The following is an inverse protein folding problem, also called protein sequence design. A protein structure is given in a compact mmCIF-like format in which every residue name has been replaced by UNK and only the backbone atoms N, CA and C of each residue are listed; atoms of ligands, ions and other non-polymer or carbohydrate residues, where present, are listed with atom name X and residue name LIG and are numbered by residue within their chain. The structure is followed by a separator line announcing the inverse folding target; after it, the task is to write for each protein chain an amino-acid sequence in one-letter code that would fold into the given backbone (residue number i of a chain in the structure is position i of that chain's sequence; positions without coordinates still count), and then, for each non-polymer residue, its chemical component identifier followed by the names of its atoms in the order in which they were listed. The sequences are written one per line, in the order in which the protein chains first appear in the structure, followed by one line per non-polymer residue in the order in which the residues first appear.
data_IF_447774885186
#
_entry.id   IF_447774885186
#
_cell.length_a   1.000
_cell.length_b   1.000
_cell.length_c   1.000
_cell.angle_alpha   90.00
_cell.angle_beta   90.00
_cell.angle_gamma   90.00
#
_symmetry.space_group_name_H-M   'P 1'
#
loop_
_entity.id
_entity.type
_entity.pdbx_description
1 polymer ?
#
# COMPACT_ATOMS: atom_id res chain seq x y z
N UNK A 1 -1.85 -37.29 0.38
CA UNK A 1 -2.73 -36.21 -0.32
C UNK A 1 -4.18 -36.34 0.24
N UNK A 2 -5.14 -37.54 0.02
CA UNK A 2 -6.38 -37.57 -0.09
C UNK A 2 -6.81 -37.01 1.35
N UNK A 3 -6.44 -36.87 2.73
CA UNK A 3 -6.46 -36.37 4.13
C UNK A 3 -6.76 -34.97 4.02
N UNK A 4 -5.61 -34.54 3.26
CA UNK A 4 -5.19 -32.68 3.60
C UNK A 4 -6.15 -32.36 3.11
N UNK A 5 -7.61 -32.48 1.94
CA UNK A 5 -8.52 -31.75 1.13
C UNK A 5 -9.42 -31.88 1.81
N UNK A 6 -9.53 -33.20 2.19
CA UNK A 6 -10.90 -32.98 3.47
C UNK A 6 -11.41 -32.70 4.46
N UNK A 7 -10.11 -32.19 6.04
CA UNK A 7 -10.17 -31.48 6.86
C UNK A 7 -9.94 -29.88 6.32
N UNK A 8 -9.42 -29.80 5.60
CA UNK A 8 -9.43 -27.80 4.76
C UNK A 8 -10.68 -28.05 4.60
N UNK A 9 -11.52 -28.75 3.35
CA UNK A 9 -12.78 -28.27 3.31
C UNK A 9 -13.81 -28.15 4.38
N UNK A 10 -13.87 -29.39 5.17
CA UNK A 10 -14.42 -29.77 6.27
C UNK A 10 -14.47 -28.37 7.19
N UNK A 11 -13.16 -27.59 7.41
CA UNK A 11 -12.92 -26.88 8.39
C UNK A 11 -13.49 -25.25 7.37
N UNK A 12 -13.40 -25.37 6.10
CA UNK A 12 -14.32 -24.24 5.56
C UNK A 12 -15.54 -24.27 5.47
N UNK A 13 -16.36 -25.57 5.41
CA UNK A 13 -17.52 -25.41 5.44
C UNK A 13 -18.55 -25.17 6.71
N UNK A 14 -17.19 -25.95 7.60
CA UNK A 14 -17.74 -25.40 9.53
C UNK A 14 -18.02 -23.70 9.18
N UNK A 15 -16.72 -23.17 8.65
CA UNK A 15 -16.53 -21.78 8.95
C UNK A 15 -17.81 -21.06 8.11
N UNK A 16 -18.21 -21.79 7.08
CA UNK A 16 -19.30 -21.11 6.15
C UNK A 16 -21.16 -21.34 7.16
N UNK A 17 -20.97 -22.60 7.63
CA UNK A 17 -22.40 -22.84 8.38
C UNK A 17 -22.06 -21.74 9.56
N UNK A 18 -21.28 -21.42 10.08
CA UNK A 18 -21.09 -20.63 11.81
C UNK A 18 -21.16 -19.21 11.00
N UNK A 19 -20.52 -18.51 10.27
CA UNK A 19 -20.63 -17.61 9.84
C UNK A 19 -22.43 -17.21 9.41
N UNK A 20 -23.13 -18.07 8.99
CA UNK A 20 -24.50 -18.09 8.36
C UNK A 20 -25.33 -17.74 9.98
N UNK A 21 -24.93 -18.75 10.95
CA UNK A 21 -25.50 -18.56 12.16
C UNK A 21 -25.24 -17.07 12.55
N UNK A 22 -24.16 -17.30 12.55
CA UNK A 22 -23.28 -15.90 13.76
C UNK A 22 -24.10 -14.75 13.05
N UNK A 23 -24.28 -14.41 11.48
CA UNK A 23 -24.68 -12.76 10.60
C UNK A 23 -26.59 -13.33 11.26
N UNK A 24 -27.09 -14.32 10.88
CA UNK A 24 -28.85 -14.37 11.23
C UNK A 24 -28.77 -13.57 13.05
N UNK A 25 -28.27 -14.52 14.01
CA UNK A 25 -28.11 -13.93 15.15
C UNK A 25 -27.56 -12.69 15.37
N UNK A 26 -26.57 -12.31 14.65
CA UNK A 26 -26.44 -10.76 15.60
C UNK A 26 -27.04 -9.89 14.42
N UNK A 27 -27.60 -10.12 13.55
CA UNK A 27 -29.06 -9.14 12.98
C UNK A 27 -30.34 -9.41 14.10
N UNK A 28 -30.61 -10.68 14.24
CA UNK A 28 -31.79 -9.93 15.48
C UNK A 28 -31.19 -9.79 16.38
N UNK A 29 -29.91 -10.19 16.99
CA UNK A 29 -29.75 -9.16 18.08
C UNK A 29 -29.78 -7.91 18.16
N UNK A 30 -29.14 -7.45 16.43
CA UNK A 30 -29.46 -5.83 16.40
C UNK A 30 -31.31 -5.13 16.42
N UNK A 31 -31.88 -5.94 16.00
CA UNK A 31 -33.64 -5.96 15.99
C UNK A 31 -34.05 -5.22 17.72
N UNK A 32 -33.28 -6.31 18.18
CA UNK A 32 -33.76 -6.71 19.62
C UNK A 32 -33.06 -5.24 20.34
N UNK A 33 -32.09 -4.86 20.11
CA UNK A 33 -31.17 -3.45 20.96
C UNK A 33 -31.54 -2.58 20.47
N UNK A 34 -32.20 -2.67 18.77
CA UNK A 34 -32.84 -0.94 18.06
C UNK A 34 -34.53 -0.85 18.72
N UNK A 35 -35.29 -2.07 19.55
CA UNK A 35 -36.88 -2.23 19.37
C UNK A 35 -37.40 -2.31 21.27
N UNK A 36 -36.10 -3.54 21.46
CA UNK A 36 -36.89 -3.77 22.87
C UNK A 36 -35.49 -3.79 24.46
N UNK A 37 -34.27 -3.28 23.62
CA UNK A 37 -33.16 -2.99 25.08
C UNK A 37 -33.44 -2.20 26.01
N UNK A 38 -34.30 -0.84 25.29
CA UNK A 38 -34.58 0.12 26.46
C UNK A 38 -33.24 1.60 26.21
N UNK A 39 -32.66 1.07 25.01
CA UNK A 39 -31.23 2.02 25.18
C UNK A 39 -31.32 2.86 23.99
N UNK A 40 -32.34 2.86 23.39
CA UNK A 40 -32.92 3.74 22.05
C UNK A 40 -34.10 4.29 21.64
N UNK A 41 -34.73 5.22 21.78
CA UNK A 41 -35.76 5.87 21.58
C UNK A 41 -36.49 5.06 20.38
N UNK A 42 -37.90 4.80 20.69
CA UNK A 42 -38.39 3.92 19.51
C UNK A 42 -39.35 4.82 19.00
N UNK A 43 -39.60 5.91 17.76
CA UNK A 43 -40.86 6.47 17.46
C UNK A 43 -41.93 5.69 17.45
N UNK A 44 -43.08 6.11 17.84
CA UNK A 44 -44.28 5.66 18.26
C UNK A 44 -44.42 4.52 16.74
N UNK A 45 -45.50 3.69 17.67
CA UNK A 45 -46.34 2.23 17.19
C UNK A 45 -45.26 1.10 17.15
N UNK A 46 -45.63 0.19 17.95
CA UNK A 46 -44.85 -1.33 17.43
C UNK A 46 -45.85 -2.17 16.52
N UNK A 47 -45.17 -1.96 15.15
CA UNK A 47 -45.65 -2.41 13.83
C UNK A 47 -45.71 -3.96 14.63
N UNK A 48 -47.10 -4.72 14.17
CA UNK A 48 -47.53 -6.14 14.11
C UNK A 48 -46.77 -6.58 13.35
N UNK A 49 -45.68 -8.09 13.39
CA UNK A 49 -44.93 -9.04 13.24
C UNK A 49 -43.38 -8.26 12.56
N UNK A 50 -42.99 -7.66 13.64
CA UNK A 50 -41.50 -6.88 13.26
C UNK A 50 -40.54 -7.71 12.91
N UNK A 51 -40.51 -8.76 14.12
CA UNK A 51 -39.36 -9.79 14.23
C UNK A 51 -39.20 -10.87 12.90
N UNK A 52 -40.48 -10.74 12.63
CA UNK A 52 -40.89 -11.87 10.80
C UNK A 52 -40.10 -11.20 9.99
N UNK A 53 -40.79 -9.64 9.65
CA UNK A 53 -40.28 -8.83 8.68
C UNK A 53 -38.64 -8.80 8.78
N UNK A 54 -37.72 -8.50 9.91
CA UNK A 54 -36.38 -8.58 10.18
C UNK A 54 -36.06 -9.51 9.55
N UNK A 55 -36.33 -10.93 10.19
CA UNK A 55 -35.75 -12.10 9.90
C UNK A 55 -35.81 -12.54 8.13
N UNK A 56 -37.19 -12.33 8.04
CA UNK A 56 -37.03 -12.25 6.86
C UNK A 56 -35.91 -11.76 5.36
N UNK A 57 -35.87 -10.59 5.88
CA UNK A 57 -34.85 -9.64 5.43
C UNK A 57 -33.27 -10.18 5.76
N UNK A 58 -32.85 -10.46 7.04
CA UNK A 58 -31.67 -10.75 7.76
C UNK A 58 -31.39 -12.37 6.85
N UNK A 59 -32.40 -13.28 6.42
CA UNK A 59 -32.29 -14.51 5.65
C UNK A 59 -32.19 -14.25 3.87
N UNK A 60 -32.54 -13.08 3.61
CA UNK A 60 -32.41 -12.70 1.77
C UNK A 60 -30.59 -11.61 1.74
N UNK A 61 -30.27 -11.32 3.40
CA UNK A 61 -29.11 -10.90 3.20
C UNK A 61 -27.86 -11.66 3.50
N UNK A 62 -27.74 -12.94 3.67
CA UNK A 62 -27.18 -14.04 4.03
C UNK A 62 -26.19 -14.54 2.87
N UNK A 63 -27.08 -14.36 1.34
CA UNK A 63 -26.37 -14.58 -0.03
C UNK A 63 -25.12 -13.64 -0.20
N UNK A 64 -25.99 -12.21 -0.01
CA UNK A 64 -24.74 -10.96 -0.25
C UNK A 64 -23.52 -10.99 0.33
N UNK A 65 -23.66 -11.66 2.26
CA UNK A 65 -22.92 -11.89 3.29
C UNK A 65 -21.59 -12.74 2.54
N UNK A 66 -22.21 -13.84 1.96
CA UNK A 66 -21.62 -15.49 1.60
C UNK A 66 -20.57 -14.79 0.17
N UNK A 67 -21.64 -14.45 -0.79
CA UNK A 67 -20.80 -13.97 -1.59
C UNK A 67 -19.45 -12.89 -1.87
N UNK A 68 -19.87 -12.04 -1.10
CA UNK A 68 -18.86 -10.52 -0.42
C UNK A 68 -17.93 -11.65 0.50
N UNK A 69 -17.98 -12.68 1.26
CA UNK A 69 -17.23 -13.42 2.15
C UNK A 69 -15.90 -14.10 1.48
N UNK A 70 -16.47 -14.85 0.56
CA UNK A 70 -16.11 -15.85 -0.73
C UNK A 70 -15.46 -15.03 -1.45
N UNK A 71 -15.52 -13.67 -2.08
CA UNK A 71 -15.06 -12.67 -2.89
C UNK A 71 -13.42 -12.33 -2.16
N UNK A 72 -13.70 -12.31 -1.18
CA UNK A 72 -12.59 -11.50 0.29
C UNK A 72 -11.72 -12.90 0.32
N UNK A 73 -12.15 -13.88 0.20
CA UNK A 73 -11.33 -15.64 0.25
C UNK A 73 -11.42 -15.60 1.81
N UNK A 74 -12.31 -15.22 2.47
CA UNK A 74 -12.28 -15.63 3.88
C UNK A 74 -12.63 -16.97 4.32
N UNK A 75 -12.49 -17.84 3.18
CA UNK A 75 -12.64 -18.83 3.36
C UNK A 75 -11.74 -20.03 3.08
N UNK A 76 -10.86 -19.53 2.34
CA UNK A 76 -9.35 -20.07 2.41
C UNK A 76 -8.67 -20.77 3.35
N UNK A 77 -8.90 -21.50 4.00
CA UNK A 77 -8.41 -22.13 5.04
C UNK A 77 -7.06 -23.06 4.67
N UNK A 78 -6.17 -23.71 5.66
CA UNK A 78 -5.81 -22.57 6.96
C UNK A 78 -5.26 -21.61 6.71
N UNK A 79 -5.73 -20.96 7.49
CA UNK A 79 -5.85 -18.84 7.58
C UNK A 79 -3.76 -18.62 8.15
N UNK A 80 -2.95 -18.72 7.32
CA UNK A 80 -1.70 -18.47 7.67
C UNK A 80 -1.68 -16.29 8.61
N UNK A 81 -0.81 -16.75 9.70
CA UNK A 81 -0.11 -15.78 10.14
C UNK A 81 -1.08 -15.33 10.92
N UNK A 82 -0.85 -14.08 11.45
CA UNK A 82 -1.92 -13.52 12.77
C UNK A 82 -2.87 -12.97 12.55
N UNK A 83 -3.59 -12.81 13.76
CA UNK A 83 -5.23 -12.62 13.24
C UNK A 83 -5.27 -10.81 13.08
N UNK A 84 -4.72 -10.55 13.80
CA UNK A 84 -4.53 -8.79 13.95
C UNK A 84 -4.63 -8.30 12.63
N UNK A 85 -3.62 -8.71 11.32
CA UNK A 85 -3.50 -8.43 10.13
C UNK A 85 -4.95 -8.69 9.11
N UNK A 86 -5.81 -9.72 9.75
CA UNK A 86 -6.72 -10.01 9.27
C UNK A 86 -8.44 -9.27 9.54
N UNK A 87 -7.99 -8.33 10.96
CA UNK A 87 -9.34 -7.62 10.89
C UNK A 87 -10.01 -6.03 10.18
N UNK A 88 -8.90 -5.48 9.42
CA UNK A 88 -8.84 -5.23 8.31
C UNK A 88 -9.81 -5.75 6.91
N UNK A 89 -9.44 -6.85 7.19
CA UNK A 89 -10.18 -7.51 5.73
C UNK A 89 -11.32 -7.76 6.09
N UNK A 90 -11.43 -8.10 7.63
CA UNK A 90 -13.25 -8.59 7.98
C UNK A 90 -13.94 -7.26 8.50
N UNK A 91 -13.67 -6.41 8.56
CA UNK A 91 -14.36 -5.20 8.72
C UNK A 91 -14.67 -4.44 7.30
N UNK A 92 -13.51 -4.31 6.43
CA UNK A 92 -14.18 -4.09 4.97
C UNK A 92 -15.14 -5.21 4.26
N UNK A 93 -15.03 -6.34 4.68
CA UNK A 93 -16.53 -7.31 4.04
C UNK A 93 -17.57 -7.18 4.62
N UNK A 94 -17.90 -7.10 6.08
CA UNK A 94 -18.44 -6.63 6.96
C UNK A 94 -19.65 -5.15 6.18
N UNK A 95 -18.62 -4.32 5.44
CA UNK A 95 -18.99 -3.05 5.36
C UNK A 95 -19.74 -3.23 4.04
N UNK A 96 -18.60 -3.95 2.95
CA UNK A 96 -19.54 -4.32 1.74
C UNK A 96 -20.54 -5.14 1.68
N UNK A 97 -20.74 -6.02 2.53
CA UNK A 97 -21.79 -6.78 2.23
C UNK A 97 -22.96 -5.67 2.57
N UNK A 98 -22.68 -4.93 4.38
CA UNK A 98 -23.96 -4.16 4.16
C UNK A 98 -24.29 -3.08 3.18
N UNK A 99 -23.51 -2.07 2.42
CA UNK A 99 -23.62 -1.78 1.61
C UNK A 99 -24.48 -2.19 0.06
N UNK A 100 -23.99 -4.13 -0.31
CA UNK A 100 -24.35 -4.73 -1.19
C UNK A 100 -26.18 -4.54 -0.78
N UNK A 101 -26.00 -5.11 0.69
CA UNK A 101 -27.78 -5.24 1.34
C UNK A 101 -28.73 -4.04 1.38
N UNK A 102 -27.98 -2.81 1.17
CA UNK A 102 -28.51 -1.32 1.17
C UNK A 102 -29.01 -0.82 -0.48
N UNK A 103 -27.75 -1.30 -1.00
CA UNK A 103 -28.25 -1.33 -2.86
C UNK A 103 -29.25 -2.14 -3.50
N UNK A 104 -28.92 -3.38 -2.79
CA UNK A 104 -30.29 -4.14 -3.09
C UNK A 104 -31.39 -3.77 -2.72
N UNK A 105 -31.90 -3.28 -1.71
CA UNK A 105 -32.81 -3.12 -0.74
C UNK A 105 -33.39 -1.36 -1.88
N UNK A 106 -32.56 -0.54 -1.58
CA UNK A 106 -32.50 0.23 -2.88
C UNK A 106 -33.61 0.32 -3.99
N UNK A 107 -32.99 -0.79 -4.51
CA UNK A 107 -33.42 -1.13 -6.18
C UNK A 107 -34.80 -2.16 -6.05
N UNK A 108 -34.90 -2.64 -5.21
CA UNK A 108 -36.16 -3.38 -4.44
C UNK A 108 -37.92 -2.04 -3.90
N UNK A 109 -37.68 -1.32 -4.21
CA UNK A 109 -38.59 0.30 -4.18
C UNK A 109 -40.10 -0.30 -3.61
N UNK A 110 -39.69 -0.35 -2.01
CA UNK A 110 -40.72 -0.46 -1.07
C UNK A 110 -41.69 -1.85 -0.69
N UNK A 111 -40.65 -2.81 -1.57
CA UNK A 111 -41.37 -4.15 -1.11
C UNK A 111 -40.50 -4.56 -0.18
N UNK A 112 -39.78 -4.04 0.59
CA UNK A 112 -38.62 -4.54 1.28
C UNK A 112 -38.86 -3.92 2.75
N UNK A 113 -39.45 -4.07 4.41
CA UNK A 113 -39.69 -3.16 5.03
C UNK A 113 -39.05 -2.11 5.29
N UNK A 114 -39.51 -0.99 5.41
CA UNK A 114 -38.97 0.20 5.58
C UNK A 114 -37.81 -0.28 6.94
N UNK A 115 -36.73 -0.31 6.43
CA UNK A 115 -35.43 -0.27 7.59
C UNK A 115 -35.02 0.56 7.87
N UNK A 116 -35.05 0.87 9.80
CA UNK A 116 -34.79 1.88 10.13
C UNK A 116 -33.74 1.82 9.65
N UNK A 117 -32.67 3.19 9.61
CA UNK A 117 -31.12 3.56 9.72
C UNK A 117 -30.50 3.05 10.70
N UNK A 118 -31.15 3.31 12.23
CA UNK A 118 -30.71 2.87 13.26
C UNK A 118 -29.98 1.69 13.25
N UNK A 119 -31.21 0.44 13.07
CA UNK A 119 -31.86 -0.91 13.20
C UNK A 119 -29.99 -0.80 12.21
N UNK A 120 -30.03 -0.79 10.87
CA UNK A 120 -29.31 -1.13 9.62
C UNK A 120 -27.84 -0.62 10.58
N UNK A 121 -27.29 0.42 10.89
CA UNK A 121 -26.07 1.15 11.65
C UNK A 121 -25.69 -0.28 13.39
N UNK A 122 -27.03 -0.43 13.86
CA UNK A 122 -26.46 -1.17 15.15
C UNK A 122 -26.02 -2.61 14.34
N UNK A 123 -26.90 -2.85 13.48
CA UNK A 123 -27.00 -3.99 12.87
C UNK A 123 -25.26 -4.64 12.06
N UNK A 124 -24.59 -3.56 11.80
CA UNK A 124 -23.24 -3.44 10.95
C UNK A 124 -22.11 -3.70 12.49
N UNK A 125 -22.61 -2.86 13.36
CA UNK A 125 -21.54 -3.08 14.73
C UNK A 125 -22.00 -4.18 15.40
N UNK A 126 -23.56 -5.27 15.40
CA UNK A 126 -23.00 -6.32 16.09
C UNK A 126 -22.63 -7.24 15.14
N UNK A 127 -22.98 -7.33 13.96
CA UNK A 127 -22.58 -8.75 12.99
C UNK A 127 -20.82 -8.27 12.75
N UNK A 128 -20.58 -7.05 13.17
CA UNK A 128 -18.90 -7.19 12.60
C UNK A 128 -18.09 -7.48 14.35
N UNK A 129 -18.88 -6.95 15.37
CA UNK A 129 -18.18 -7.99 16.30
C UNK A 129 -18.86 -9.13 16.53
N UNK A 130 -19.58 -9.84 16.17
CA UNK A 130 -19.87 -11.61 16.56
C UNK A 130 -19.11 -11.77 15.20
N UNK A 131 -18.77 -11.87 13.87
CA UNK A 131 -17.98 -12.36 12.96
C UNK A 131 -16.74 -12.26 13.32
N UNK A 132 -16.20 -10.75 13.72
CA UNK A 132 -14.84 -10.76 14.52
C UNK A 132 -14.31 -12.07 15.79
N UNK A 133 -15.49 -11.78 17.18
CA UNK A 133 -15.50 -12.92 17.40
C UNK A 133 -15.42 -14.40 17.44
N UNK A 134 -16.46 -14.92 16.46
CA UNK A 134 -16.27 -16.04 15.97
C UNK A 134 -15.01 -16.08 14.83
N UNK A 135 -14.26 -15.24 14.70
CA UNK A 135 -13.13 -15.69 13.77
C UNK A 135 -12.12 -15.93 14.53
N UNK A 136 -12.00 -14.84 15.69
CA UNK A 136 -11.13 -15.14 17.06
C UNK A 136 -10.79 -16.56 17.31
N UNK A 137 -12.36 -16.99 17.86
CA UNK A 137 -12.43 -18.43 18.20
C UNK A 137 -12.14 -19.64 17.48
N UNK A 138 -12.27 -19.39 15.90
CA UNK A 138 -11.89 -20.50 15.10
C UNK A 138 -10.65 -20.69 15.45
N UNK A 139 -9.85 -19.15 15.11
CA UNK A 139 -8.80 -18.93 14.94
C UNK A 139 -8.16 -19.91 15.71
N UNK A 140 -8.24 -19.72 16.76
CA UNK A 140 -7.85 -20.25 18.72
C UNK A 140 -8.04 -21.89 18.06
N UNK A 141 -9.18 -22.30 17.61
CA UNK A 141 -9.68 -23.56 17.65
C UNK A 141 -9.07 -24.55 16.74
N UNK A 142 -8.41 -23.51 15.64
CA UNK A 142 -7.36 -24.27 14.95
C UNK A 142 -6.12 -24.26 15.06
N UNK A 143 -5.95 -23.48 15.83
CA UNK A 143 -4.45 -23.45 16.89
C UNK A 143 -4.22 -25.04 17.11
N UNK A 144 -5.69 -25.15 18.22
CA UNK A 144 -5.50 -25.97 19.39
C UNK A 144 -5.50 -27.78 18.42
N UNK A 145 -7.06 -27.27 17.41
CA UNK A 145 -6.70 -28.65 16.46
C UNK A 145 -5.28 -29.08 15.84
N UNK A 146 -4.51 -27.94 15.42
CA UNK A 146 -2.98 -27.95 14.74
C UNK A 146 -2.20 -28.44 15.57
N UNK A 147 -1.91 -28.21 16.49
CA UNK A 147 -1.39 -29.04 18.11
C UNK A 147 -1.86 -30.46 18.64
N UNK A 148 -2.48 -31.10 18.19
CA UNK A 148 -3.41 -32.15 18.06
C UNK A 148 -2.98 -33.25 17.32
N UNK A 149 -3.06 -32.69 16.36
CA UNK A 149 -2.38 -33.33 14.89
C UNK A 149 -1.27 -33.50 14.82
N UNK A 150 -0.92 -34.70 14.73
CA UNK A 150 0.50 -35.20 14.03
C UNK A 150 0.90 -34.16 12.62
N UNK A 151 1.90 -33.44 12.81
CA UNK A 151 2.45 -32.99 11.57
C UNK A 151 2.51 -33.94 10.19
N UNK A 152 1.75 -33.92 8.95
CA UNK A 152 2.09 -34.70 7.85
C UNK A 152 2.76 -34.20 6.88
N UNK A 153 3.12 -33.19 6.91
CA UNK A 153 3.77 -33.05 5.96
C UNK A 153 5.56 -33.20 6.22
N UNK A 154 6.38 -33.25 5.84
CA UNK A 154 7.71 -33.61 6.14
C UNK A 154 8.49 -32.97 5.09
N UNK A 155 9.16 -32.34 5.44
CA UNK A 155 10.04 -31.18 4.47
C UNK A 155 11.37 -31.48 4.68
N UNK A 156 12.08 -32.15 3.88
CA UNK A 156 13.85 -31.67 3.42
C UNK A 156 13.93 -30.39 3.45
N UNK A 157 15.12 -30.11 3.84
CA UNK A 157 15.56 -28.06 3.36
C UNK A 157 16.89 -28.16 3.01
N UNK A 158 16.96 -27.94 2.08
CA UNK A 158 18.69 -28.23 0.97
C UNK A 158 18.77 -26.72 1.19
N UNK A 159 20.53 -26.82 1.79
CA UNK A 159 20.84 -25.53 2.46
C UNK A 159 20.88 -25.68 3.71
N UNK A 160 22.19 -24.72 4.52
CA UNK A 160 22.00 -24.93 6.32
C UNK A 160 22.47 -22.99 6.47
N UNK A 161 21.96 -22.69 5.94
CA UNK A 161 22.09 -20.81 5.75
C UNK A 161 20.91 -20.48 7.22
N UNK A 162 21.42 -19.28 7.52
CA UNK A 162 20.33 -18.59 7.72
C UNK A 162 18.89 -18.65 7.72
N UNK A 163 18.18 -18.98 6.28
CA UNK A 163 16.51 -18.97 5.84
C UNK A 163 16.37 -20.37 6.62
N UNK A 164 17.12 -21.16 6.43
CA UNK A 164 16.73 -22.69 7.03
C UNK A 164 16.46 -22.46 8.28
N UNK A 165 16.92 -21.73 9.21
CA UNK A 165 16.57 -21.22 10.93
C UNK A 165 15.69 -20.72 10.83
N UNK A 166 15.46 -19.86 10.25
CA UNK A 166 14.14 -19.01 10.35
C UNK A 166 13.05 -19.95 9.70
N UNK A 167 13.09 -20.79 8.75
CA UNK A 167 11.98 -21.65 8.39
C UNK A 167 11.88 -22.67 9.17
N UNK A 168 12.51 -23.51 9.66
CA UNK A 168 12.39 -24.36 11.38
C UNK A 168 11.82 -23.48 12.29
N UNK A 169 11.90 -22.02 12.79
CA UNK A 169 11.27 -21.48 13.74
C UNK A 169 10.01 -20.97 13.36
N UNK A 170 9.25 -21.11 11.82
CA UNK A 170 8.57 -21.07 11.52
C UNK A 170 7.22 -22.23 11.61
N UNK A 171 7.84 -23.04 11.20
CA UNK A 171 7.22 -24.42 11.51
C UNK A 171 6.99 -25.11 12.84
N UNK A 172 7.92 -24.49 13.57
CA UNK A 172 7.88 -24.61 15.38
C UNK A 172 6.73 -23.93 15.98
N UNK A 173 6.49 -22.52 15.30
CA UNK A 173 5.70 -21.64 15.53
C UNK A 173 4.69 -21.22 14.92
N UNK A 174 4.36 -22.23 13.71
CA UNK A 174 2.75 -22.14 13.58
C UNK A 174 2.33 -23.67 13.42
N UNK A 175 2.09 -24.31 14.14
CA UNK A 175 1.58 -25.90 13.99
C UNK A 175 0.78 -25.87 12.98
N UNK A 176 -0.30 -24.81 12.22
CA UNK A 176 -1.16 -24.89 11.39
C UNK A 176 -0.76 -25.25 9.88
N UNK A 177 0.24 -24.81 9.93
CA UNK A 177 1.71 -25.17 8.65
C UNK A 177 1.82 -26.54 8.21
N UNK A 178 1.10 -27.36 9.44
CA UNK A 178 1.36 -28.82 9.83
C UNK A 178 2.76 -29.74 8.78
N UNK A 179 4.09 -29.06 9.35
CA UNK A 179 5.14 -29.45 8.64
C UNK A 179 6.11 -29.83 9.47
N UNK A 180 6.93 -30.32 9.07
CA UNK A 180 8.35 -30.43 10.35
C UNK A 180 9.48 -30.65 8.89
N UNK A 181 10.46 -29.89 9.79
CA UNK A 181 11.66 -30.63 9.08
C UNK A 181 12.19 -31.64 9.54
N UNK A 182 12.60 -32.51 8.87
CA UNK A 182 13.14 -33.79 8.67
C UNK A 182 14.66 -34.06 8.70
N UNK A 183 15.26 -33.58 8.05
CA UNK A 183 16.28 -32.84 7.49
C UNK A 183 16.49 -32.00 7.05
N UNK A 184 17.64 -31.87 6.99
CA UNK A 184 18.70 -30.41 6.48
C UNK A 184 19.94 -31.10 5.64
N UNK A 185 20.32 -30.78 4.33
CA UNK A 185 21.06 -31.02 3.43
C UNK A 185 22.05 -29.98 3.47
N UNK A 186 23.55 -30.09 3.73
CA UNK A 186 24.29 -28.88 2.84
C UNK A 186 24.57 -28.91 1.92
N UNK A 187 25.18 -27.65 1.01
CA UNK A 187 25.08 -27.69 -0.30
C UNK A 187 26.66 -26.98 -0.41
N UNK A 188 27.88 -27.78 -1.12
CA UNK A 188 29.17 -27.32 -1.58
C UNK A 188 29.74 -27.66 0.21
N UNK A 189 30.56 -26.84 0.33
CA UNK A 189 31.46 -26.29 1.70
C UNK A 189 30.82 -25.65 2.78
N UNK A 190 29.50 -25.23 2.50
CA UNK A 190 28.34 -24.66 3.68
C UNK A 190 28.62 -25.30 4.65
N UNK A 191 28.82 -24.42 5.80
CA UNK A 191 28.97 -24.77 7.18
C UNK A 191 27.67 -24.73 7.37
N UNK A 192 27.09 -25.55 8.33
CA UNK A 192 26.09 -25.59 8.78
C UNK A 192 25.53 -24.34 10.16
N UNK A 193 24.77 -23.52 10.09
CA UNK A 193 24.50 -22.39 11.06
C UNK A 193 23.83 -23.50 12.48
N UNK A 194 24.76 -22.82 13.66
CA UNK A 194 24.87 -23.23 14.22
C UNK A 194 23.38 -23.27 15.49
N UNK A 195 22.86 -22.59 15.20
CA UNK A 195 21.20 -22.54 15.59
C UNK A 195 20.21 -23.97 15.25
N UNK A 196 21.24 -24.51 13.91
CA UNK A 196 20.64 -25.73 13.35
C UNK A 196 20.51 -26.98 14.20
N UNK A 197 19.71 -27.66 14.62
CA UNK A 197 19.98 -29.14 15.29
C UNK A 197 20.55 -30.08 15.10
N UNK A 198 21.57 -30.38 15.39
CA UNK A 198 22.62 -31.39 14.95
C UNK A 198 21.67 -32.72 14.55
N UNK A 199 20.64 -33.04 15.15
CA UNK A 199 20.23 -33.92 14.84
C UNK A 199 19.40 -34.47 13.06
N UNK A 200 18.70 -32.89 13.14
CA UNK A 200 18.11 -32.79 11.52
C UNK A 200 19.21 -32.74 10.73
N UNK A 201 20.71 -32.50 10.83
CA UNK A 201 21.77 -32.37 9.67
C UNK A 201 21.93 -33.76 9.06
N UNK A 202 21.32 -34.02 7.87
CA UNK A 202 21.43 -35.49 7.01
C UNK A 202 22.71 -35.48 6.26
N UNK A 203 23.80 -35.00 5.89
CA UNK A 203 24.92 -35.06 5.18
C UNK A 203 24.98 -34.08 4.06
N UNK A 204 25.76 -33.75 3.14
CA UNK A 204 25.61 -33.04 1.97
C UNK A 204 24.46 -33.69 0.73
N UNK A 205 24.06 -32.79 -0.30
CA UNK A 205 23.29 -32.97 -1.36
C UNK A 205 23.29 -33.96 -1.66
N UNK A 206 24.75 -34.84 -1.94
CA UNK A 206 24.70 -36.60 -2.51
C UNK A 206 23.88 -37.71 -1.37
N UNK A 207 23.67 -37.03 -0.63
CA UNK A 207 22.78 -37.97 0.33
C UNK A 207 21.35 -37.65 0.11
N UNK A 208 20.94 -36.49 -0.98
CA UNK A 208 19.92 -36.18 -1.40
C UNK A 208 18.53 -37.44 -1.83
N UNK A 209 18.84 -38.74 -2.63
CA UNK A 209 18.00 -39.33 -2.97
C UNK A 209 17.79 -40.48 -1.74
N UNK A 210 18.94 -40.79 -1.06
CA UNK A 210 18.79 -41.16 -0.01
C UNK A 210 18.07 -41.04 1.43
N UNK A 211 17.81 -39.63 1.47
CA UNK A 211 17.23 -38.81 2.31
C UNK A 211 15.55 -39.11 2.02
N UNK A 212 15.36 -38.74 1.11
CA UNK A 212 14.17 -39.22 0.13
C UNK A 212 13.30 -40.06 0.25
N UNK A 213 14.34 -41.42 0.05
CA UNK A 213 13.85 -42.54 -0.16
C UNK A 213 13.67 -43.46 1.48
N UNK A 214 14.55 -43.08 2.27
CA UNK A 214 14.55 -43.35 3.87
C UNK A 214 13.28 -42.40 4.76
N UNK A 215 13.00 -41.77 4.18
CA UNK A 215 12.52 -40.33 5.21
C UNK A 215 10.95 -39.96 4.75
N UNK A 216 10.60 -40.52 4.13
CA UNK A 216 9.04 -40.42 3.08
C UNK A 216 9.23 -38.86 3.12
N UNK A 217 9.26 -38.49 2.20
CA UNK A 217 9.15 -36.83 2.20
C UNK A 217 8.26 -36.31 1.19
N UNK A 218 7.46 -35.56 1.97
CA UNK A 218 6.39 -34.66 1.10
C UNK A 218 6.72 -33.64 0.62
N UNK A 219 7.55 -32.48 0.89
CA UNK A 219 8.38 -31.96 0.14
C UNK A 219 9.73 -31.47 0.44
N UNK A 220 10.01 -30.89 -0.49
CA UNK A 220 12.00 -30.32 -0.77
C UNK A 220 11.94 -28.78 -0.57
N UNK A 221 12.48 -27.81 0.69
CA UNK A 221 12.47 -26.74 0.29
C UNK A 221 14.02 -26.40 -0.13
N UNK A 222 14.30 -25.61 -1.01
CA UNK A 222 15.72 -25.32 -1.11
C UNK A 222 15.53 -23.61 -0.40
N UNK A 223 16.68 -23.60 -0.01
CA UNK A 223 16.83 -21.84 0.48
C UNK A 223 18.39 -22.23 0.07
N UNK A 224 19.40 -22.86 -0.13
CA UNK A 224 20.67 -22.88 -0.38
C UNK A 224 20.78 -21.89 -1.79
N UNK A 225 21.73 -20.98 -2.24
CA UNK A 225 21.86 -20.12 -3.77
C UNK A 225 22.86 -21.02 -4.56
N UNK A 226 24.12 -21.30 -3.63
CA UNK A 226 25.07 -22.01 -4.48
C UNK A 226 24.81 -23.23 -5.57
N UNK A 227 23.85 -23.70 -5.51
CA UNK A 227 23.16 -24.97 -6.36
C UNK A 227 23.29 -24.42 -7.71
N UNK A 228 24.49 -24.79 -8.45
CA UNK A 228 24.46 -24.97 -9.76
C UNK A 228 23.61 -24.89 -10.86
N UNK A 229 23.22 -24.12 -11.46
CA UNK A 229 22.08 -23.67 -12.32
C UNK A 229 21.56 -25.99 -13.12
N UNK A 230 22.50 -26.27 -13.46
CA UNK A 230 22.21 -27.48 -14.31
C UNK A 230 21.90 -28.83 -12.68
N UNK A 231 22.21 -28.28 -11.51
CA UNK A 231 21.36 -29.48 -10.33
C UNK A 231 20.23 -28.88 -10.13
N UNK A 232 19.95 -27.55 -10.59
CA UNK A 232 18.57 -26.83 -10.23
C UNK A 232 17.25 -27.59 -10.94
N UNK A 233 18.05 -27.79 -12.47
CA UNK A 233 16.79 -27.99 -13.32
C UNK A 233 16.70 -29.68 -13.60
N UNK A 234 17.92 -30.39 -13.02
CA UNK A 234 17.80 -31.40 -12.72
C UNK A 234 16.66 -32.65 -11.14
N UNK A 235 16.77 -31.01 -10.53
CA UNK A 235 16.32 -31.62 -9.05
C UNK A 235 14.77 -31.20 -9.35
N UNK A 236 14.31 -30.69 -10.53
CA UNK A 236 12.39 -30.31 -10.40
C UNK A 236 11.82 -31.60 -11.14
N UNK A 237 13.15 -32.22 -11.86
CA UNK A 237 12.27 -33.54 -12.90
C UNK A 237 12.36 -34.46 -11.16
N UNK A 238 13.04 -34.55 -10.41
CA UNK A 238 13.55 -35.85 -9.63
C UNK A 238 12.63 -35.55 -8.45
N UNK A 239 12.35 -34.55 -7.92
CA UNK A 239 11.05 -33.98 -7.27
C UNK A 239 10.04 -34.36 -7.91
N UNK A 240 9.45 -34.26 -9.11
CA UNK A 240 8.10 -34.59 -9.83
C UNK A 240 8.36 -36.31 -9.70
N UNK A 241 9.12 -36.92 -9.88
CA UNK A 241 9.28 -37.97 -10.31
C UNK A 241 8.87 -39.31 -9.15
N UNK A 242 9.57 -38.66 -7.56
CA UNK A 242 9.34 -38.53 -6.49
C UNK A 242 8.10 -38.63 -6.00
N UNK A 243 7.27 -37.28 -6.56
CA UNK A 243 5.83 -37.20 -5.94
C UNK A 243 6.09 -35.52 -4.99
N UNK A 244 7.49 -35.71 -4.73
CA UNK A 244 7.83 -34.58 -3.83
C UNK A 244 7.55 -32.96 -4.14
N UNK A 245 6.82 -32.45 -3.50
CA UNK A 245 6.46 -30.56 -3.94
C UNK A 245 8.05 -29.71 -3.49
N UNK A 246 8.22 -29.32 -4.72
CA UNK A 246 9.74 -28.46 -4.85
C UNK A 246 9.40 -26.71 -4.54
N UNK A 247 10.25 -26.49 -3.39
CA UNK A 247 9.83 -25.09 -3.01
C UNK A 247 10.91 -24.73 -3.38
N UNK A 248 11.13 -24.02 -3.35
CA UNK A 248 13.02 -22.39 -3.17
C UNK A 248 12.66 -21.56 -2.37
N UNK A 249 13.25 -20.75 -2.09
CA UNK A 249 13.22 -19.90 -1.02
C UNK A 249 14.21 -18.36 -1.92
N UNK A 250 13.51 -17.70 -2.95
CA UNK A 250 14.21 -16.74 -3.41
C UNK A 250 15.19 -15.54 -2.96
N UNK A 251 16.51 -15.61 -3.37
CA UNK A 251 17.73 -14.57 -2.67
C UNK A 251 17.25 -13.27 -2.80
N UNK A 252 16.16 -12.84 -2.26
CA UNK A 252 15.46 -11.49 -2.72
C UNK A 252 16.03 -10.35 -1.53
N UNK A 253 16.05 -11.08 -0.64
CA UNK A 253 16.53 -9.99 0.57
C UNK A 253 17.95 -9.35 0.71
N UNK A 254 18.79 -9.52 -0.48
CA UNK A 254 19.57 -8.75 -0.70
C UNK A 254 19.54 -7.81 -1.84
N UNK A 255 18.39 -7.99 -2.48
CA UNK A 255 17.96 -6.97 -3.70
C UNK A 255 16.90 -5.52 -2.91
N UNK A 256 16.55 -5.89 -1.59
CA UNK A 256 16.08 -4.96 -0.53
C UNK A 256 15.80 -3.97 -0.50
N UNK A 257 15.83 -2.74 -1.69
CA UNK A 257 15.53 -1.51 -1.42
C UNK A 257 14.43 -0.89 -2.15
N UNK A 258 13.64 -1.86 -2.81
CA UNK A 258 12.16 -1.49 -3.59
C UNK A 258 11.19 -2.32 -3.77
N UNK A 259 10.01 -2.48 -3.53
CA UNK A 259 8.88 -3.59 -3.47
C UNK A 259 9.31 -3.96 -4.74
N UNK A 260 9.32 -5.63 -4.76
CA UNK A 260 9.18 -6.43 -6.06
C UNK A 260 7.65 -6.79 -6.07
N UNK A 261 7.58 -6.66 -7.51
CA UNK A 261 6.01 -7.03 -7.62
C UNK A 261 6.21 -7.96 -8.97
N UNK A 262 5.87 -9.66 -8.76
CA UNK A 262 5.60 -10.58 -9.89
C UNK A 262 4.92 -10.14 -10.90
N UNK A 263 4.86 -9.54 -11.78
CA UNK A 263 4.32 -9.22 -13.28
C UNK A 263 4.30 -10.56 -14.20
N UNK A 264 3.10 -11.14 -14.90
CA UNK A 264 3.52 -11.99 -16.03
C UNK A 264 3.32 -11.42 -17.31
N UNK A 265 4.17 -11.23 -18.45
CA UNK A 265 3.61 -11.22 -19.97
C UNK A 265 3.59 -12.55 -20.17
N UNK A 266 2.92 -12.75 -21.44
CA UNK A 266 2.50 -14.24 -21.84
C UNK A 266 2.89 -15.52 -21.31
N UNK A 267 2.58 -15.70 -19.51
CA UNK A 267 2.89 -16.62 -18.88
C UNK A 267 4.34 -16.41 -18.53
N UNK A 268 5.23 -15.84 -18.67
CA UNK A 268 6.81 -15.53 -18.09
C UNK A 268 6.43 -14.52 -17.31
N UNK A 269 6.83 -15.48 -15.45
CA UNK A 269 6.87 -14.91 -14.60
C UNK A 269 7.81 -13.45 -14.86
N UNK A 270 7.71 -12.02 -14.71
CA UNK A 270 8.93 -11.18 -14.60
C UNK A 270 8.89 -10.66 -13.32
N UNK A 271 10.11 -11.02 -12.67
CA UNK A 271 10.33 -10.32 -11.55
C UNK A 271 10.57 -8.78 -11.96
N UNK A 272 9.83 -7.64 -10.92
CA UNK A 272 9.86 -6.32 -11.38
C UNK A 272 9.67 -5.15 -10.31
N UNK A 273 10.03 -4.19 -10.23
CA UNK A 273 9.71 -3.02 -9.27
C UNK A 273 8.52 -3.04 -9.21
N UNK A 274 8.13 -2.95 -8.18
CA UNK A 274 6.45 -2.51 -7.58
C UNK A 274 6.12 -1.12 -8.46
N UNK A 275 4.82 -0.86 -9.15
CA UNK A 275 4.28 0.36 -9.75
C UNK A 275 4.18 1.07 -8.54
N UNK A 276 4.68 2.51 -8.64
CA UNK A 276 4.18 3.51 -7.57
C UNK A 276 2.80 3.72 -7.54
N UNK A 277 2.27 3.73 -6.72
CA UNK A 277 0.66 4.17 -6.31
C UNK A 277 0.19 5.27 -7.68
N UNK A 278 1.05 6.44 -8.07
CA UNK A 278 0.78 7.24 -9.16
C UNK A 278 0.45 6.72 -10.89
N UNK A 279 1.28 5.01 -10.90
CA UNK A 279 0.94 4.68 -12.35
C UNK A 279 -0.02 4.18 -12.45
N UNK A 280 -1.14 4.07 -11.36
CA UNK A 280 -2.49 3.68 -11.56
C UNK A 280 -3.14 3.97 -11.84
N UNK A 281 -3.91 4.21 -13.07
CA UNK A 281 -4.87 5.02 -14.15
C UNK A 281 -5.50 5.67 -13.27
N UNK A 282 -6.77 5.00 -12.45
CA UNK A 282 -7.48 5.63 -11.22
C UNK A 282 -6.88 6.91 -10.91
N UNK A 283 -5.33 6.63 -9.99
CA UNK A 283 -4.84 7.18 -8.94
C UNK A 283 -4.56 8.76 -9.77
N UNK A 284 -3.68 8.65 -10.85
CA UNK A 284 -3.58 9.71 -12.07
C UNK A 284 -4.69 10.58 -12.47
N UNK A 285 -5.72 9.80 -12.34
CA UNK A 285 -7.27 11.28 -13.02
C UNK A 285 -7.16 11.74 -11.48
N UNK A 286 -8.00 10.84 -10.67
CA UNK A 286 -8.11 11.58 -9.48
C UNK A 286 -7.23 13.07 -8.85
N UNK A 287 -5.75 12.30 -9.04
CA UNK A 287 -4.69 13.44 -8.67
C UNK A 287 -4.57 14.69 -9.64
N UNK A 288 -4.99 14.70 -10.94
CA UNK A 288 -5.36 15.67 -11.82
C UNK A 288 -6.51 16.58 -11.84
N UNK A 289 -7.54 15.68 -11.55
CA UNK A 289 -9.04 16.19 -10.92
C UNK A 289 -8.74 17.19 -10.16
N UNK A 290 -8.13 16.68 -8.66
CA UNK A 290 -7.63 17.97 -7.49
C UNK A 290 -6.56 18.84 -7.89
N UNK A 291 -5.43 18.70 -9.27
CA UNK A 291 -4.37 19.42 -9.51
C UNK A 291 -5.67 20.57 -10.02
N UNK A 292 -6.33 20.26 -11.03
CA UNK A 292 -7.19 21.50 -12.14
C UNK A 292 -8.07 22.44 -11.05
N UNK A 293 -9.01 21.39 -10.07
CA UNK A 293 -9.83 22.04 -9.38
C UNK A 293 -8.91 22.92 -8.37
N UNK A 294 -7.83 22.89 -7.31
CA UNK A 294 -7.22 23.30 -6.71
C UNK A 294 -6.78 24.78 -7.32
N UNK A 295 -5.92 24.54 -8.67
CA UNK A 295 -5.26 25.32 -9.73
C UNK A 295 -6.36 26.29 -10.02
N UNK A 296 -8.22 25.99 -10.21
CA UNK A 296 -8.48 27.63 -10.61
C UNK A 296 -8.72 28.34 -9.54
N UNK A 297 -9.20 27.48 -7.73
CA UNK A 297 -9.07 28.30 -6.83
C UNK A 297 -8.07 29.45 -6.52
N UNK A 298 -6.60 28.43 -6.84
CA UNK A 298 -5.52 29.32 -6.58
C UNK A 298 -5.41 30.19 -7.10
N UNK A 299 -6.01 30.36 -8.72
CA UNK A 299 -5.95 31.47 -9.80
C UNK A 299 -6.73 32.54 -9.52
N UNK A 300 -8.07 32.13 -9.00
CA UNK A 300 -9.34 33.07 -9.14
C UNK A 300 -8.76 33.62 -7.57
N UNK A 301 -8.39 33.31 -6.38
CA UNK A 301 -7.35 34.06 -5.68
C UNK A 301 -6.25 35.27 -5.66
N UNK A 302 -5.48 34.29 -6.54
CA UNK A 302 -4.38 35.25 -6.66
C UNK A 302 -4.29 35.96 -7.68
N UNK A 303 -5.43 36.39 -8.94
CA UNK A 303 -5.45 37.41 -9.73
C UNK A 303 -5.42 38.83 -9.46
N UNK A 304 -5.91 38.87 -8.24
CA UNK A 304 -6.51 39.97 -7.89
C UNK A 304 -4.85 40.60 -7.19
N UNK A 305 -4.14 39.65 -6.59
CA UNK A 305 -2.95 40.00 -5.68
C UNK A 305 -1.90 40.28 -6.88
N UNK A 306 -1.85 39.39 -7.95
CA UNK A 306 -1.00 39.07 -8.89
C UNK A 306 -0.88 40.51 -9.68
N UNK A 307 -2.15 41.13 -10.03
CA UNK A 307 -2.37 42.51 -10.14
C UNK A 307 -1.75 43.45 -9.85
N UNK A 308 -1.23 43.49 -8.62
CA UNK A 308 -0.84 44.53 -7.47
C UNK A 308 0.56 44.36 -7.62
N UNK A 309 0.69 43.08 -7.48
CA UNK A 309 1.87 42.87 -7.70
C UNK A 309 3.35 43.41 -8.89
N UNK A 310 2.27 42.74 -10.39
CA UNK A 310 2.89 42.98 -11.31
C UNK A 310 2.86 45.10 -11.68
N UNK A 311 2.26 45.82 -11.27
CA UNK A 311 2.07 47.18 -10.94
C UNK A 311 3.16 47.68 -9.92
N UNK A 312 3.80 46.79 -8.62
CA UNK A 312 4.90 47.53 -8.09
C UNK A 312 5.67 47.24 -8.53
N UNK A 313 6.27 46.05 -9.17
CA UNK A 313 7.32 45.66 -10.01
C UNK A 313 7.76 46.31 -11.20
N UNK A 314 6.56 46.64 -12.01
CA UNK A 314 6.81 47.47 -12.94
C UNK A 314 7.24 48.93 -12.82
N UNK A 315 6.94 49.54 -11.13
CA UNK A 315 7.28 51.03 -10.83
C UNK A 315 8.32 51.06 -10.38
N UNK A 316 9.11 49.88 -10.00
CA UNK A 316 10.96 49.93 -9.24
C UNK A 316 11.60 49.67 -10.83
N UNK A 317 11.15 48.51 -11.57
CA UNK A 317 12.12 48.53 -12.00
C UNK A 317 11.58 47.91 -14.09
N UNK A 318 11.92 48.74 -14.84
CA UNK A 318 11.27 48.50 -16.05
C UNK A 318 11.53 47.07 -16.98
N UNK A 319 11.21 46.71 -17.89
CA UNK A 319 10.99 45.30 -18.24
C UNK A 319 9.75 44.60 -18.16
N UNK A 320 9.93 43.30 -18.18
CA UNK A 320 8.86 42.43 -18.37
C UNK A 320 8.27 41.66 -16.05
N UNK A 321 6.42 41.71 -16.80
CA UNK A 321 6.37 41.00 -15.40
C UNK A 321 6.99 40.18 -14.93
N UNK A 322 6.90 39.22 -16.04
CA UNK A 322 7.17 37.10 -15.67
C UNK A 322 8.21 37.13 -16.06
N UNK A 323 9.13 36.13 -15.20
CA UNK A 323 9.79 35.84 -15.30
C UNK A 323 9.67 34.30 -16.00
N UNK A 324 10.71 33.90 -16.47
CA UNK A 324 10.61 32.39 -17.59
C UNK A 324 12.04 31.54 -16.79
N UNK A 325 11.62 30.48 -16.31
CA UNK A 325 12.66 29.48 -16.56
C UNK A 325 12.28 27.94 -17.01
N UNK A 326 13.64 27.65 -17.51
CA UNK A 326 13.64 26.07 -17.91
C UNK A 326 13.98 25.24 -16.92
N UNK A 327 12.99 24.26 -16.76
CA UNK A 327 13.12 23.56 -15.37
C UNK A 327 12.42 21.92 -15.94
N UNK A 328 13.27 20.72 -15.17
CA UNK A 328 12.86 19.39 -15.25
C UNK A 328 11.47 19.16 -14.62
N UNK A 329 10.78 18.56 -15.55
CA UNK A 329 9.19 18.26 -15.62
C UNK A 329 9.38 16.25 -15.21
N UNK A 330 8.03 16.16 -15.69
CA UNK A 330 7.84 14.48 -15.44
C UNK A 330 8.63 13.73 -16.80
N UNK A 331 9.26 12.94 -16.80
CA UNK A 331 10.06 12.28 -17.39
C UNK A 331 11.51 12.44 -17.75
N UNK A 332 12.08 13.69 -17.00
CA UNK A 332 13.10 14.75 -17.63
C UNK A 332 12.60 15.81 -18.39
N UNK A 333 11.77 16.06 -18.95
CA UNK A 333 11.09 16.65 -20.14
C UNK A 333 11.16 17.80 -19.49
N UNK A 334 11.97 19.05 -19.97
CA UNK A 334 11.76 20.73 -19.79
C UNK A 334 10.74 21.20 -19.76
N UNK A 335 9.65 22.14 -19.38
CA UNK A 335 8.96 22.58 -19.32
C UNK A 335 9.43 24.21 -18.37
N UNK A 336 8.96 25.33 -19.25
CA UNK A 336 8.62 26.57 -18.91
C UNK A 336 8.13 27.24 -17.39
N UNK A 337 8.40 27.08 -16.32
CA UNK A 337 8.22 27.73 -15.07
C UNK A 337 8.00 28.94 -14.85
N UNK A 338 6.55 29.39 -14.78
CA UNK A 338 5.98 30.91 -14.66
C UNK A 338 6.43 31.75 -13.84
N UNK A 339 7.28 32.66 -13.45
CA UNK A 339 7.26 33.53 -11.74
C UNK A 339 6.71 35.07 -12.11
N UNK A 340 6.60 35.51 -10.69
CA UNK A 340 6.82 37.22 -10.79
C UNK A 340 8.33 37.63 -11.19
N UNK A 341 8.62 38.16 -11.65
CA UNK A 341 9.91 38.86 -11.49
C UNK A 341 10.46 39.54 -10.62
N UNK A 342 11.69 39.09 -9.91
CA UNK A 342 12.17 39.32 -8.26
C UNK A 342 13.14 40.14 -8.45
N UNK A 343 14.44 39.73 -9.19
CA UNK A 343 15.38 40.48 -9.67
C UNK A 343 15.13 41.42 -10.55
N UNK A 344 16.74 42.26 -11.52
CA UNK A 344 16.96 42.78 -12.06
C UNK A 344 16.78 42.75 -13.43
N UNK A 345 16.93 43.00 -14.27
CA UNK A 345 16.97 42.62 -15.77
C UNK A 345 18.34 41.56 -16.09
N UNK A 346 19.39 41.91 -15.75
CA UNK A 346 20.58 41.92 -15.46
C UNK A 346 20.98 40.75 -14.98
N UNK A 347 20.91 40.32 -14.25
CA UNK A 347 20.47 39.47 -12.83
C UNK A 347 21.25 37.83 -13.40
N UNK A 348 21.49 37.47 -14.67
CA UNK A 348 21.85 36.13 -15.05
C UNK A 348 22.90 36.94 -16.33
N UNK A 349 23.44 37.78 -16.64
CA UNK A 349 23.80 38.52 -17.48
C UNK A 349 25.35 37.84 -17.35
N UNK A 350 25.96 37.04 -16.82
CA UNK A 350 26.81 36.39 -16.01
C UNK A 350 27.24 34.76 -16.42
N UNK A 351 26.12 34.64 -17.00
CA UNK A 351 26.53 33.41 -17.97
C UNK A 351 26.10 32.01 -17.31
N UNK A 352 26.00 31.72 -16.29
CA UNK A 352 25.93 30.21 -15.56
C UNK A 352 24.92 30.73 -14.03
N UNK A 353 24.38 29.96 -14.27
CA UNK A 353 22.71 29.75 -13.46
C UNK A 353 23.30 29.28 -11.94
N UNK A 354 23.48 30.67 -11.47
CA UNK A 354 24.00 30.56 -9.76
C UNK A 354 23.02 30.27 -8.87
N UNK A 355 23.04 30.13 -7.53
CA UNK A 355 22.07 29.43 -6.90
C UNK A 355 22.14 30.74 -6.17
N UNK A 356 20.70 30.69 -5.61
CA UNK A 356 20.11 31.96 -4.68
C UNK A 356 20.95 31.79 -3.29
N UNK A 357 21.78 32.35 -2.86
CA UNK A 357 21.95 33.25 -2.02
C UNK A 357 21.34 33.66 -0.99
N UNK A 358 20.86 33.65 0.51
CA UNK A 358 20.14 35.01 1.80
C UNK A 358 21.15 36.27 1.07
N UNK A 359 20.32 36.83 1.00
CA UNK A 359 20.68 38.62 0.80
C UNK A 359 21.35 39.04 -0.63
N UNK A 360 21.12 38.24 -1.63
CA UNK A 360 21.70 38.43 -2.86
C UNK A 360 21.52 40.01 -3.91
N UNK A 361 22.19 40.32 -3.92
CA UNK A 361 22.14 41.59 -4.07
C UNK A 361 21.73 42.21 -5.36
N UNK A 362 21.05 40.72 -6.56
CA UNK A 362 20.42 41.08 -7.57
C UNK A 362 18.78 41.23 -7.37
N UNK A 363 18.24 41.24 -5.97
CA UNK A 363 16.99 41.03 -5.68
C UNK A 363 16.66 42.59 -5.68
N UNK A 364 15.35 42.61 -6.37
CA UNK A 364 14.66 44.32 -5.97
C UNK A 364 13.80 44.41 -4.35
N UNK A 365 13.39 45.47 -3.96
CA UNK A 365 12.73 45.26 -2.89
C UNK A 365 11.66 45.14 -2.72
N UNK A 366 11.09 45.14 -3.82
CA UNK A 366 9.55 44.82 -4.36
C UNK A 366 10.13 43.13 -4.09
N UNK A 367 11.05 42.72 -4.73
CA UNK A 367 11.25 41.19 -5.36
C UNK A 367 11.36 40.16 -3.62
N UNK A 368 12.17 40.88 -3.13
CA UNK A 368 12.28 40.60 -1.87
C UNK A 368 10.87 40.40 -1.04
N UNK A 369 10.15 41.19 -0.99
CA UNK A 369 8.98 41.58 0.04
C UNK A 369 8.19 40.06 -1.20
N UNK A 370 7.93 40.16 -2.28
CA UNK A 370 7.17 39.17 -3.10
C UNK A 370 7.98 37.58 -2.41
N UNK A 371 8.90 37.50 -2.79
CA UNK A 371 9.57 36.16 -2.09
C UNK A 371 9.33 35.54 -0.68
N UNK A 372 9.26 36.57 0.12
CA UNK A 372 8.97 36.56 1.53
C UNK A 372 7.55 35.62 1.53
N UNK A 373 6.68 36.36 1.01
CA UNK A 373 5.19 35.58 0.97
C UNK A 373 4.72 34.43 -0.20
N UNK A 374 6.22 34.44 -0.69
CA UNK A 374 5.66 33.14 -2.15
C UNK A 374 5.33 33.91 -3.26
N UNK A 375 4.65 35.32 -2.95
CA UNK A 375 3.78 36.04 -4.08
C UNK A 375 4.31 35.59 -5.67
N UNK A 376 5.57 35.42 -5.83
CA UNK A 376 5.92 35.16 -7.09
C UNK A 376 5.94 33.73 -7.34
N UNK A 377 6.01 32.55 -6.82
CA UNK A 377 5.37 31.16 -7.22
C UNK A 377 3.83 31.54 -7.81
N UNK A 378 2.84 32.72 -7.16
CA UNK A 378 1.36 32.39 -7.72
C UNK A 378 0.96 32.42 -9.22
N UNK A 379 2.06 32.50 -10.56
CA UNK A 379 1.86 32.58 -11.87
C UNK A 379 1.91 30.76 -11.88
N UNK A 380 2.24 30.03 -11.00
CA UNK A 380 2.73 28.35 -11.36
C UNK A 380 1.02 28.18 -11.62
N UNK A 381 0.45 28.61 -10.81
CA UNK A 381 -1.00 27.88 -10.73
C UNK A 381 -1.29 27.21 -12.24
N UNK A 382 -1.19 28.63 -13.19
CA UNK A 382 -1.17 28.13 -14.97
C UNK A 382 -0.10 27.00 -15.22
N UNK A 383 0.51 26.92 -14.85
CA UNK A 383 1.73 25.72 -15.19
C UNK A 383 0.98 24.13 -14.60
N UNK A 384 0.47 24.36 -13.29
CA UNK A 384 -0.47 23.66 -12.88
C UNK A 384 -1.84 23.26 -13.53
N UNK A 385 -2.43 24.11 -14.38
CA UNK A 385 -3.89 24.21 -14.85
C UNK A 385 -3.17 23.16 -16.44
N UNK A 386 -2.16 23.86 -17.13
CA UNK A 386 -1.80 23.46 -18.21
C UNK A 386 -0.95 21.80 -18.10
N UNK A 387 -0.78 21.88 -17.28
CA UNK A 387 -0.79 20.20 -17.04
C UNK A 387 0.93 19.91 -17.11
N UNK A 388 1.65 20.99 -16.60
CA UNK A 388 3.09 20.90 -16.64
C UNK A 388 3.41 20.70 -15.27
N UNK A 389 2.37 21.00 -14.22
CA UNK A 389 2.80 20.92 -13.39
C UNK A 389 1.76 20.20 -12.25
N UNK A 390 1.50 19.66 -10.93
CA UNK A 390 1.01 19.43 -9.93
C UNK A 390 1.03 20.50 -8.70
N UNK A 391 -0.33 20.37 -8.12
CA UNK A 391 0.08 21.15 -7.08
C UNK A 391 0.77 21.28 -5.73
N UNK A 392 1.01 19.37 -5.92
CA UNK A 392 1.33 18.68 -4.82
C UNK A 392 2.41 17.68 -5.61
N UNK A 393 3.61 17.98 -5.68
CA UNK A 393 4.68 16.93 -6.01
C UNK A 393 6.12 17.36 -5.62
N UNK A 394 7.54 16.37 -5.89
CA UNK A 394 8.45 17.10 -5.84
C UNK A 394 9.05 18.42 -6.81
N UNK A 395 9.85 19.36 -5.99
CA UNK A 395 10.06 20.50 -6.24
C UNK A 395 10.87 20.52 -7.80
N UNK A 396 10.70 21.32 -8.75
CA UNK A 396 11.10 21.00 -9.82
C UNK A 396 12.99 21.74 -9.94
N UNK A 397 13.85 20.92 -10.40
CA UNK A 397 14.95 21.43 -10.71
C UNK A 397 15.30 22.06 -11.73
N UNK A 398 16.60 23.45 -12.48
CA UNK A 398 17.15 23.09 -13.43
C UNK A 398 17.80 22.31 -14.18
N UNK A 399 17.42 21.68 -15.65
CA UNK A 399 18.30 21.14 -16.16
C UNK A 399 19.80 20.86 -15.93
N UNK A 400 20.28 22.14 -15.84
CA UNK A 400 22.31 22.02 -15.62
C UNK A 400 22.08 21.32 -13.70
N UNK A 401 21.09 21.72 -13.00
CA UNK A 401 21.42 20.90 -11.79
C UNK A 401 20.92 19.60 -11.83
N UNK A 402 20.00 19.41 -12.34
CA UNK A 402 20.21 17.86 -12.75
C UNK A 402 20.77 16.69 -12.92
N UNK A 403 21.44 17.80 -14.00
CA UNK A 403 22.63 16.80 -14.54
C UNK A 403 24.02 16.53 -13.89
N UNK A 404 24.05 17.70 -12.86
CA UNK A 404 25.27 17.26 -11.61
C UNK A 404 24.92 16.74 -10.76
N UNK A 405 23.53 16.39 -9.89
CA UNK A 405 22.95 15.54 -9.09
C UNK A 405 22.93 14.28 -9.51
N UNK A 406 22.49 13.62 -10.86
CA UNK A 406 21.95 12.62 -11.26
C UNK A 406 23.29 11.62 -10.97
N UNK A 407 24.39 11.87 -11.31
CA UNK A 407 25.32 10.93 -11.51
C UNK A 407 25.94 10.30 -9.58
N UNK A 408 25.72 11.59 -8.87
CA UNK A 408 26.44 11.37 -7.41
C UNK A 408 25.39 10.92 -6.22
N UNK A 409 24.12 11.23 -7.00
CA UNK A 409 23.06 10.10 -6.03
C UNK A 409 21.97 9.75 -6.40
N UNK A 410 22.07 8.37 -5.26
CA UNK A 410 21.11 7.11 -5.67
C UNK A 410 19.87 7.49 -6.35
N UNK A 411 18.88 7.12 -6.71
CA UNK A 411 18.20 6.99 -7.23
C UNK A 411 17.16 8.45 -7.54
N UNK A 412 18.11 9.35 -7.65
CA UNK A 412 18.03 11.23 -8.30
C UNK A 412 16.90 10.83 -9.21
N UNK A 413 17.00 10.26 -10.54
CA UNK A 413 15.99 9.97 -11.29
C UNK A 413 14.95 9.58 -10.72
N UNK A 414 14.29 8.80 -10.20
CA UNK A 414 13.13 8.49 -10.15
C UNK A 414 11.97 9.61 -9.29
N UNK A 415 13.18 10.65 -9.04
CA UNK A 415 12.05 11.72 -8.44
C UNK A 415 11.18 12.30 -9.83
N UNK A 416 11.38 12.45 -11.19
CA UNK A 416 10.81 13.08 -12.37
C UNK A 416 9.86 11.93 -13.05
N UNK A 417 9.51 10.81 -12.11
CA UNK A 417 8.78 10.01 -12.31
C UNK A 417 7.14 10.62 -12.63
N UNK A 418 7.27 11.35 -11.60
CA UNK A 418 6.09 11.90 -11.42
C UNK A 418 5.81 13.42 -12.09
N UNK A 419 4.95 14.34 -12.05
CA UNK A 419 5.12 16.19 -12.29
C UNK A 419 5.31 16.47 -11.23
N UNK A 420 6.38 17.92 -11.60
CA UNK A 420 6.58 18.41 -9.84
C UNK A 420 5.80 18.88 -9.06
N UNK A 421 5.98 19.41 -8.25
CA UNK A 421 4.81 20.19 -6.97
C UNK A 421 5.24 21.56 -7.10
N UNK A 422 4.27 22.57 -6.81
CA UNK A 422 4.05 23.91 -6.43
C UNK A 422 4.84 23.53 -4.56
N UNK A 423 4.22 22.77 -4.17
CA UNK A 423 4.42 22.27 -2.71
C UNK A 423 4.74 20.98 -3.10
N UNK A 424 5.84 20.33 -2.03
CA UNK A 424 5.93 18.78 -1.87
C UNK A 424 6.26 18.42 -0.29
N UNK A 425 6.74 17.21 -0.21
CA UNK A 425 6.78 16.59 1.10
C UNK A 425 8.04 16.89 2.12
N UNK A 426 9.07 17.08 1.12
CA UNK A 426 10.27 17.43 1.38
C UNK A 426 10.55 18.95 1.42
N UNK A 427 9.50 19.98 0.70
CA UNK A 427 9.43 21.20 1.07
C UNK A 427 8.71 21.69 2.46
N UNK A 428 7.53 20.81 3.04
CA UNK A 428 7.42 21.04 3.92
C UNK A 428 7.63 20.60 5.29
N UNK A 429 8.62 19.78 5.16
CA UNK A 429 9.73 19.61 6.19
C UNK A 429 10.77 20.19 6.70
N UNK A 430 10.99 21.52 5.79
CA UNK A 430 12.19 22.00 6.00
C UNK A 430 13.15 21.63 5.26
N UNK A 431 13.33 20.76 4.15
CA UNK A 431 14.34 20.66 2.93
C UNK A 431 14.21 21.32 2.08
N UNK A 432 14.32 22.36 2.36
CA UNK A 432 14.68 23.87 1.14
C UNK A 432 15.79 24.35 0.83
N UNK A 433 16.49 24.76 -0.16
CA UNK A 433 17.79 25.49 -0.11
C UNK A 433 18.71 25.00 0.42
N UNK A 434 19.82 24.99 0.81
CA UNK A 434 21.06 24.39 1.26
C UNK A 434 21.27 23.47 1.60
N UNK A 435 20.21 23.35 1.53
CA UNK A 435 19.82 21.65 2.60
C UNK A 435 20.27 20.43 1.66
N UNK A 436 20.68 19.34 2.31
CA UNK A 436 21.43 18.06 1.73
C UNK A 436 20.26 17.48 0.82
N UNK A 437 21.23 17.73 -0.44
CA UNK A 437 19.85 17.04 -1.66
C UNK A 437 19.51 15.72 -1.97
N UNK A 438 20.78 14.50 -1.26
CA UNK A 438 19.99 13.38 -1.20
C UNK A 438 19.10 13.35 -0.06
N UNK A 439 18.80 14.00 0.82
CA UNK A 439 18.21 13.79 2.17
C UNK A 439 16.78 14.35 1.31
N UNK A 440 16.35 15.43 0.21
CA UNK A 440 15.35 16.09 -0.30
C UNK A 440 14.57 14.57 -0.82
N UNK A 441 15.66 14.22 -1.68
CA UNK A 441 15.48 13.02 -2.68
C UNK A 441 14.77 11.94 -1.85
N UNK A 442 15.14 11.59 -0.72
CA UNK A 442 14.29 10.29 0.04
C UNK A 442 13.11 10.76 0.74
N UNK A 443 12.90 12.18 0.54
CA UNK A 443 11.62 12.63 0.91
C UNK A 443 10.80 12.57 -0.32
N UNK A 444 11.24 13.15 -1.16
CA UNK A 444 10.69 13.13 -2.41
C UNK A 444 9.98 11.83 -3.34
N UNK A 445 11.26 10.60 -3.16
CA UNK A 445 10.79 9.09 -2.87
C UNK A 445 9.40 8.73 -2.24
N UNK A 446 9.82 9.31 -0.74
CA UNK A 446 8.96 8.78 -0.05
C UNK A 446 7.38 8.98 0.05
N UNK A 447 7.06 10.56 -0.32
CA UNK A 447 6.14 10.69 -1.25
C UNK A 447 5.42 10.02 -2.45
N UNK A 448 6.01 9.65 -3.02
CA UNK A 448 6.20 9.23 -4.56
C UNK A 448 5.40 7.57 -4.22
N UNK A 449 6.08 6.52 -3.62
CA UNK A 449 5.87 5.75 -2.56
C UNK A 449 4.24 5.64 -1.68
N UNK A 450 4.22 6.35 -1.11
CA UNK A 450 3.15 7.11 -0.22
C UNK A 450 1.99 7.59 -0.64
N UNK A 451 1.76 7.86 -1.92
CA UNK A 451 0.59 9.06 -2.70
C UNK A 451 -0.38 8.45 -2.03
N UNK A 452 -1.34 9.27 -1.60
CA UNK A 452 -2.88 9.37 -1.57
C UNK A 452 -2.88 10.80 -1.28
N UNK A 453 -4.51 10.70 -1.72
CA UNK A 453 -4.88 11.76 -1.92
C UNK A 453 -4.86 12.81 -0.67
N UNK A 454 -5.56 11.57 0.42
CA UNK A 454 -5.30 12.31 2.19
C UNK A 454 -3.74 12.94 2.35
N UNK A 455 -2.73 11.89 2.04
CA UNK A 455 -1.58 13.37 1.99
C UNK A 455 -1.40 13.63 0.94
N UNK A 456 -1.60 14.20 -0.16
CA UNK A 456 -1.79 15.40 -0.89
C UNK A 456 -1.85 16.59 0.14
N UNK A 457 -3.63 16.74 0.48
CA UNK A 457 -4.18 17.91 1.41
C UNK A 457 -3.30 17.59 2.70
N UNK A 458 -3.06 16.60 3.14
CA UNK A 458 -1.67 17.18 4.59
C UNK A 458 -0.73 17.88 4.57
N UNK A 459 -0.21 17.86 2.99
CA UNK A 459 1.05 18.85 2.70
C UNK A 459 0.62 19.82 2.00
N UNK A 460 -0.85 19.69 1.38
CA UNK A 460 -1.19 21.67 1.29
C UNK A 460 -1.68 22.29 2.49
N UNK A 461 -1.83 21.70 3.46
CA UNK A 461 -2.64 21.99 4.79
C UNK A 461 -1.24 22.53 5.63
N UNK A 462 -0.32 22.04 5.88
CA UNK A 462 0.83 21.87 6.36
C UNK A 462 1.49 23.14 5.66
N UNK A 463 1.53 23.47 4.35
CA UNK A 463 2.18 24.40 3.59
C UNK A 463 1.52 26.02 3.86
N UNK A 464 0.32 25.63 3.90
CA UNK A 464 -0.49 27.42 4.79
C UNK A 464 -0.31 27.05 6.07
N UNK A 465 -0.13 26.42 6.81
CA UNK A 465 0.35 26.22 8.34
C UNK A 465 1.85 26.48 8.61
N UNK A 466 2.87 26.45 7.94
CA UNK A 466 4.20 26.47 7.57
C UNK A 466 4.67 28.16 7.26
N UNK A 467 3.63 28.58 7.31
CA UNK A 467 4.02 30.29 6.29
C UNK A 467 4.89 30.95 7.10
N UNK A 468 6.01 30.52 8.27
CA UNK A 468 7.45 31.10 8.62
C UNK A 468 8.33 30.65 8.19
N UNK A 469 8.73 29.82 6.82
CA UNK A 469 9.83 29.47 6.77
C UNK A 469 10.61 29.65 5.35
N UNK A 470 10.30 30.73 4.92
CA UNK A 470 11.46 31.54 3.81
C UNK A 470 11.83 32.42 4.52
N UNK A 471 13.13 31.90 4.65
CA UNK A 471 14.53 32.34 4.25
C UNK A 471 15.00 31.86 3.80
#
# INVERSE_FOLDING_TARGET
MKNRDANDALTAILAMLVDLCTIWVAQMLAVWIRFDSGWMSVPLGREPDLYRKYALAAAAALPIYLAVFQRLKLYSRPQYGNFTNKIPRLVRACATSVLGVLVVSALLKNKVPYLSNAAILVSFVTVTALVLLERALMFQLEIVMARRADPYNRALIVGAGEDTVRLIEAFASDPRLRTRAVGVLTVGDETPHPAIPPDLICGGYDMLEQAIQEQRIDQLILTGHDLPRQQLVELIPFCEQHLVRFNMVPDLFRLLTSQLEFNHITGIPLLGISRWPLDKVWNRILKRIFDIAGSLVGLLVSIPIMGVAALLIVRESPGPIFYIQERCGRRGRSFNLIKLRTMRPDAEAGGEPGWTVQDDPRRTRIGAWLRRYNIDELPQFWNVLRGDMSLVGPRPERPFFVDQFAPGIAHYMWRHVSKPGLTGWAQVNGLRGDTSIAKRVRYDLYYLEHWSLAFDIKILLRTLLAFKNAV
#
